data_IF_477381055052
#
_entry.id   IF_477381055052
#
_cell.length_a   1.000
_cell.length_b   1.000
_cell.length_c   1.000
_cell.angle_alpha   90.00
_cell.angle_beta   90.00
_cell.angle_gamma   90.00
#
_symmetry.space_group_name_H-M   'P 1'
#
loop_
_entity.id
_entity.type
_entity.pdbx_description
1 polymer ?
#
# COMPACT_ATOMS: atom_id res chain seq x y z
N UNK A 1 3.17 -14.49 19.90
CA UNK A 1 2.59 -13.53 19.70
C UNK A 1 2.42 -13.58 18.56
N UNK A 2 3.92 -13.32 17.77
CA UNK A 2 3.73 -13.37 15.92
C UNK A 2 3.36 -14.96 15.52
N UNK A 3 3.81 -16.11 16.00
CA UNK A 3 3.22 -17.25 15.71
C UNK A 3 1.93 -17.06 15.61
N UNK A 4 0.87 -16.74 16.35
CA UNK A 4 -0.76 -16.61 16.21
C UNK A 4 -0.40 -15.57 15.39
N UNK A 5 -0.21 -14.60 14.99
CA UNK A 5 -1.09 -13.88 13.20
C UNK A 5 -0.65 -14.45 12.08
N UNK A 6 0.64 -15.71 12.49
CA UNK A 6 0.85 -16.22 10.99
C UNK A 6 0.27 -17.70 11.24
N UNK A 7 -0.95 -18.25 12.17
CA UNK A 7 -1.23 -19.66 11.86
C UNK A 7 -2.18 -19.33 11.08
N UNK A 8 -2.16 -20.27 10.21
CA UNK A 8 -3.40 -20.94 8.93
C UNK A 8 -4.57 -20.75 9.32
N UNK A 9 -5.39 -20.96 10.60
CA UNK A 9 -6.22 -20.60 10.56
C UNK A 9 -7.24 -19.34 10.79
N UNK A 10 -6.47 -18.62 11.02
CA UNK A 10 -7.05 -16.76 10.90
C UNK A 10 -6.62 -16.26 9.53
N UNK A 11 -6.17 -17.24 8.27
CA UNK A 11 -6.19 -16.54 6.71
C UNK A 11 -7.46 -16.20 6.06
N UNK A 12 -8.17 -16.88 6.66
CA UNK A 12 -10.01 -16.26 6.44
C UNK A 12 -10.37 -14.89 6.90
N UNK A 13 -9.62 -14.33 8.28
CA UNK A 13 -9.70 -13.05 8.76
C UNK A 13 -8.87 -12.02 8.12
N UNK A 14 -7.48 -12.95 7.82
CA UNK A 14 -6.76 -11.89 7.41
C UNK A 14 -7.21 -11.18 5.91
N UNK A 15 -7.94 -12.23 5.15
CA UNK A 15 -8.32 -11.86 3.55
C UNK A 15 -9.28 -11.35 3.81
N UNK A 16 -10.19 -11.49 4.64
CA UNK A 16 -11.43 -10.33 4.59
C UNK A 16 -10.93 -8.93 5.52
N UNK A 17 -9.87 -8.89 6.65
CA UNK A 17 -8.92 -7.42 6.64
C UNK A 17 -8.27 -6.69 5.49
N UNK A 18 -7.78 -7.53 4.67
CA UNK A 18 -7.27 -7.39 3.51
C UNK A 18 -8.01 -6.46 2.32
N UNK A 19 -9.18 -7.32 1.91
CA UNK A 19 -9.87 -7.34 1.13
C UNK A 19 -10.85 -5.95 1.43
N UNK A 20 -11.20 -5.46 2.57
CA UNK A 20 -11.60 -4.35 3.63
C UNK A 20 -10.53 -2.99 2.95
N UNK A 21 -8.95 -3.17 3.52
CA UNK A 21 -7.97 -2.31 3.21
C UNK A 21 -7.65 -1.87 1.83
N UNK A 22 -7.83 -3.14 0.97
CA UNK A 22 -7.80 -2.77 -0.67
C UNK A 22 -8.92 -1.96 -1.32
N UNK A 23 -10.23 -2.28 -0.38
CA UNK A 23 -11.09 -1.68 -0.85
C UNK A 23 -11.32 -0.05 -1.03
N UNK A 24 -10.76 0.22 0.70
CA UNK A 24 -10.61 1.92 0.79
C UNK A 24 -9.51 2.85 0.40
N UNK A 25 -8.16 1.67 -0.60
CA UNK A 25 -7.48 2.04 -1.01
C UNK A 25 -8.13 2.33 -2.53
N UNK A 26 -8.58 1.35 -3.10
CA UNK A 26 -9.56 1.29 -4.48
C UNK A 26 -10.01 2.68 -4.76
N UNK A 27 -10.93 2.98 -3.53
CA UNK A 27 -11.99 3.86 -3.56
C UNK A 27 -11.69 4.98 -3.56
N UNK A 28 -10.82 5.43 -2.96
CA UNK A 28 -9.64 6.41 -3.20
C UNK A 28 -8.83 6.64 -4.17
N UNK A 29 -8.28 5.69 -4.24
CA UNK A 29 -7.77 6.37 -5.95
C UNK A 29 -8.56 6.67 -7.01
N UNK A 30 -10.05 5.54 -6.85
CA UNK A 30 -10.45 5.88 -8.32
C UNK A 30 -11.28 7.21 -8.34
N UNK A 31 -11.87 7.90 -7.18
CA UNK A 31 -12.25 8.91 -6.94
C UNK A 31 -11.72 10.17 -7.46
N UNK A 32 -9.92 9.75 -6.94
CA UNK A 32 -8.87 10.77 -7.54
C UNK A 32 -8.42 10.67 -9.05
N UNK A 33 -8.63 9.13 -9.66
CA UNK A 33 -8.51 9.23 -10.75
C UNK A 33 -9.27 10.00 -11.79
N UNK A 34 -10.50 9.79 -11.69
CA UNK A 34 -11.50 10.31 -12.38
C UNK A 34 -12.08 12.06 -12.24
N UNK A 35 -11.08 12.76 -10.84
CA UNK A 35 -10.97 14.15 -10.65
C UNK A 35 -10.33 14.73 -11.20
N UNK A 36 -10.47 15.61 -12.60
CA UNK A 36 -9.65 16.48 -13.15
C UNK A 36 -8.57 17.46 -12.31
N UNK A 37 -8.78 17.59 -10.89
CA UNK A 37 -8.32 18.13 -9.91
C UNK A 37 -6.91 17.64 -9.64
N UNK A 38 -7.13 16.03 -9.50
CA UNK A 38 -5.78 15.33 -9.37
C UNK A 38 -5.31 15.25 -10.53
N UNK A 39 -5.82 14.96 -11.58
CA UNK A 39 -5.70 14.22 -13.04
C UNK A 39 -4.92 15.18 -13.90
N UNK A 40 -5.03 16.42 -13.79
CA UNK A 40 -4.96 17.13 -14.81
C UNK A 40 -3.71 18.12 -14.48
N UNK A 41 -4.50 19.04 -13.39
CA UNK A 41 -4.02 20.02 -13.11
C UNK A 41 -2.74 20.11 -11.38
N UNK A 42 -2.95 18.71 -10.77
CA UNK A 42 -2.92 19.20 -9.35
C UNK A 42 -3.34 19.73 -8.27
N UNK A 43 -4.31 20.70 -8.63
CA UNK A 43 -4.41 21.60 -7.82
C UNK A 43 -5.24 21.24 -6.67
N UNK A 44 -5.85 19.80 -6.36
CA UNK A 44 -6.51 19.33 -5.78
C UNK A 44 -5.37 19.32 -4.64
N UNK A 45 -4.33 18.73 -4.68
CA UNK A 45 -2.96 18.21 -3.71
C UNK A 45 -2.52 19.41 -3.88
N UNK A 46 -1.93 20.53 -4.38
CA UNK A 46 -1.24 21.86 -3.90
C UNK A 46 -2.44 22.48 -2.80
N UNK A 47 -3.74 22.76 -2.96
CA UNK A 47 -4.59 23.23 -1.62
C UNK A 47 -4.32 22.39 -0.59
N UNK A 48 -4.12 20.86 -0.30
CA UNK A 48 -3.67 19.85 0.51
C UNK A 48 -2.74 20.65 1.39
N UNK A 49 -1.15 20.32 0.34
CA UNK A 49 -0.31 21.10 0.56
C UNK A 49 0.28 22.27 1.47
N UNK A 50 -0.71 23.57 0.58
CA UNK A 50 -0.55 24.42 1.07
C UNK A 50 -1.57 24.74 2.52
N UNK A 51 -2.57 23.92 2.73
CA UNK A 51 -3.05 23.80 4.19
C UNK A 51 -2.06 23.26 5.17
N UNK A 52 -1.45 22.34 4.56
CA UNK A 52 -0.85 21.30 5.89
C UNK A 52 0.73 22.47 5.95
N UNK A 53 1.49 23.21 5.01
CA UNK A 53 2.64 24.04 5.38
C UNK A 53 1.98 25.06 6.29
N UNK A 54 1.15 25.63 5.72
CA UNK A 54 0.31 27.32 6.01
C UNK A 54 -0.45 27.11 7.82
N UNK A 55 -1.12 25.53 8.22
CA UNK A 55 -1.66 25.83 9.25
C UNK A 55 -0.35 25.57 10.42
N UNK A 56 -0.23 26.48 11.74
CA UNK A 56 0.35 26.78 12.62
C UNK A 56 0.04 25.29 13.38
N UNK A 57 1.14 25.04 13.60
CA UNK A 57 1.21 23.24 14.61
C UNK A 57 0.77 22.18 13.83
N UNK A 58 0.32 21.83 12.77
CA UNK A 58 -0.31 20.88 12.17
C UNK A 58 0.50 20.06 11.57
N UNK A 59 1.44 19.93 11.20
CA UNK A 59 2.84 19.62 10.79
C UNK A 59 4.11 19.41 11.89
N UNK A 60 4.08 19.02 12.93
CA UNK A 60 5.22 18.74 14.34
C UNK A 60 6.41 18.87 13.46
N UNK A 61 6.82 18.07 12.30
CA UNK A 61 8.39 17.43 11.95
C UNK A 61 8.62 18.69 11.06
N UNK A 62 9.36 20.17 11.38
CA UNK A 62 9.93 20.74 10.70
C UNK A 62 10.46 20.75 9.31
N UNK A 63 11.79 19.35 9.78
CA UNK A 63 11.93 18.33 8.08
C UNK A 63 10.84 18.54 6.93
N UNK A 64 10.34 17.63 7.54
CA UNK A 64 8.84 17.77 6.77
C UNK A 64 8.10 19.02 6.29
N UNK A 65 7.88 19.68 6.72
CA UNK A 65 7.20 20.81 6.40
C UNK A 65 8.02 21.60 5.23
N UNK A 66 9.45 21.89 5.71
CA UNK A 66 10.54 22.05 4.66
C UNK A 66 9.91 21.22 3.52
N UNK A 67 10.48 19.61 3.54
CA UNK A 67 10.02 19.27 2.56
C UNK A 67 8.99 19.46 1.79
N UNK A 68 7.79 19.48 2.09
CA UNK A 68 6.40 19.74 1.53
C UNK A 68 6.24 21.08 0.95
N UNK A 69 6.66 22.09 1.49
CA UNK A 69 7.16 23.40 1.25
C UNK A 69 7.66 23.52 0.00
N UNK A 70 9.22 22.27 0.13
CA UNK A 70 9.77 22.62 -1.14
C UNK A 70 9.31 22.01 -2.66
N UNK A 71 8.37 21.19 -2.52
CA UNK A 71 7.54 20.51 -3.58
C UNK A 71 6.52 21.42 -4.13
N UNK A 72 5.74 22.19 -3.20
CA UNK A 72 4.85 23.31 -3.22
C UNK A 72 5.40 24.20 -4.06
N UNK A 73 6.79 24.80 -3.51
CA UNK A 73 7.34 26.09 -4.24
C UNK A 73 8.08 25.28 -5.55
N UNK A 74 8.45 24.15 -6.02
CA UNK A 74 8.58 23.81 -7.24
C UNK A 74 7.92 23.24 -8.21
N UNK A 75 6.25 23.09 -7.83
CA UNK A 75 5.05 23.21 -8.76
C UNK A 75 5.13 21.91 -8.83
N UNK A 76 5.88 20.32 -8.03
CA UNK A 76 5.73 19.31 -8.23
C UNK A 76 4.39 18.65 -8.01
N UNK A 77 3.57 19.52 -7.17
CA UNK A 77 1.80 18.75 -7.11
C UNK A 77 1.43 18.57 -8.54
N UNK A 78 1.66 18.81 -9.82
CA UNK A 78 1.49 18.44 -10.57
C UNK A 78 1.45 17.21 -11.41
N UNK A 79 2.42 16.77 -10.74
CA UNK A 79 2.89 15.24 -11.26
C UNK A 79 2.58 14.36 -10.39
N UNK A 80 3.06 14.85 -8.98
CA UNK A 80 2.94 13.52 -7.52
C UNK A 80 1.38 13.68 -7.55
N UNK A 81 0.35 14.70 -8.20
CA UNK A 81 -0.70 14.19 -7.76
C UNK A 81 -1.18 13.07 -8.11
N UNK A 82 -0.84 12.61 -9.45
CA UNK A 82 -1.04 11.68 -10.62
C UNK A 82 -0.58 10.23 -9.75
N UNK A 83 1.17 10.49 -9.30
CA UNK A 83 1.68 9.44 -8.78
C UNK A 83 0.84 8.77 -6.97
N UNK A 84 -0.11 10.00 -6.25
CA UNK A 84 -0.51 9.74 -5.61
C UNK A 84 -2.03 8.62 -5.93
N UNK A 85 -2.65 9.25 -6.62
CA UNK A 85 -3.71 8.68 -7.53
C UNK A 85 -4.03 7.28 -8.00
N UNK A 86 -2.69 7.01 -9.07
CA UNK A 86 -2.42 6.14 -9.56
C UNK A 86 -1.99 4.85 -8.68
N UNK A 87 -1.03 5.42 -7.61
CA UNK A 87 -0.71 4.79 -6.34
C UNK A 87 -1.83 3.78 -5.35
N UNK A 88 -2.55 4.51 -5.10
CA UNK A 88 -3.85 4.78 -4.46
C UNK A 88 -4.67 3.37 -5.19
N UNK A 89 -5.08 3.50 -6.37
CA UNK A 89 -5.55 2.96 -7.23
C UNK A 89 -4.97 1.22 -7.31
N UNK A 90 -3.42 1.32 -7.63
CA UNK A 90 -3.00 0.03 -7.90
C UNK A 90 -2.92 -0.88 -6.60
N UNK A 91 -2.30 -0.02 -5.46
CA UNK A 91 -2.28 -1.18 -4.27
C UNK A 91 -3.58 -1.94 -3.99
N UNK A 92 -5.08 -0.62 -4.17
CA UNK A 92 -6.16 -1.39 -4.02
C UNK A 92 -6.34 -2.82 -4.70
N UNK A 93 -6.27 -2.49 -6.18
CA UNK A 93 -6.22 -3.79 -7.02
C UNK A 93 -5.55 -4.79 -6.62
N UNK A 94 -4.30 -4.68 -6.34
CA UNK A 94 -3.32 -5.13 -5.63
C UNK A 94 -3.84 -5.83 -4.30
N UNK A 95 -4.09 -5.50 -3.36
CA UNK A 95 -4.53 -5.65 -2.14
C UNK A 95 -5.80 -6.71 -2.21
N UNK A 96 -6.66 -6.53 -3.11
CA UNK A 96 -8.27 -7.07 -3.70
C UNK A 96 -7.31 -8.40 -4.35
N UNK A 97 -7.11 -8.28 -5.04
CA UNK A 97 -6.68 -9.83 -5.82
C UNK A 97 -5.55 -10.94 -5.32
N UNK A 98 -4.92 -9.66 -4.34
CA UNK A 98 -3.84 -10.54 -3.61
C UNK A 98 -2.89 -11.29 -4.15
N UNK A 99 -2.21 -9.56 -5.23
CA UNK A 99 -0.89 -9.75 -5.75
C UNK A 99 0.34 -8.90 -5.63
N UNK A 100 1.65 -9.28 -5.30
CA UNK A 100 2.81 -8.45 -4.67
C UNK A 100 2.11 -8.04 -3.43
N UNK A 101 1.28 -8.61 -2.68
CA UNK A 101 0.32 -8.15 -1.10
C UNK A 101 1.49 -7.56 -0.64
N UNK A 102 2.49 -8.20 -0.21
CA UNK A 102 3.74 -7.44 1.04
C UNK A 102 4.25 -6.16 0.27
N UNK A 103 4.25 -6.14 -0.82
CA UNK A 103 4.70 -4.97 -1.75
C UNK A 103 3.80 -3.70 -1.24
N UNK A 104 2.14 -4.02 -1.71
CA UNK A 104 1.57 -3.39 -1.70
C UNK A 104 0.92 -2.66 0.11
N UNK A 105 0.93 -3.75 0.44
CA UNK A 105 1.05 -3.20 1.96
C UNK A 105 1.85 -2.32 2.20
N UNK A 106 3.28 -2.49 2.13
CA UNK A 106 4.22 -1.59 2.15
C UNK A 106 4.16 -0.24 1.59
N UNK A 107 3.32 -0.22 0.26
CA UNK A 107 3.64 1.28 -0.21
C UNK A 107 2.04 1.64 0.26
N UNK A 108 0.75 1.25 0.57
CA UNK A 108 0.06 1.22 1.50
C UNK A 108 0.60 2.30 3.03
N UNK A 109 1.15 1.34 3.85
CA UNK A 109 1.63 1.96 4.72
C UNK A 109 2.28 3.50 4.61
N UNK A 110 3.02 3.18 4.09
CA UNK A 110 4.07 4.13 3.55
C UNK A 110 3.31 5.51 2.98
N UNK A 111 2.20 5.38 2.33
CA UNK A 111 1.29 6.40 1.89
C UNK A 111 0.56 6.62 2.90
N UNK A 112 -0.24 6.09 4.28
CA UNK A 112 -0.59 6.62 4.81
C UNK A 112 -0.07 7.63 6.10
N UNK A 113 1.35 6.74 5.94
CA UNK A 113 2.46 7.31 6.96
C UNK A 113 2.79 9.09 6.76
N UNK A 114 2.68 9.02 5.36
CA UNK A 114 3.20 10.38 4.99
C UNK A 114 1.86 11.48 4.79
N UNK A 115 0.35 10.77 5.06
CA UNK A 115 -0.79 11.86 5.04
C UNK A 115 -0.66 12.03 6.26
N UNK A 116 -0.34 11.07 7.66
CA UNK A 116 -0.66 11.64 8.89
C UNK A 116 0.80 12.61 9.64
N UNK A 117 2.12 12.46 8.59
CA UNK A 117 3.19 13.32 8.76
C UNK A 117 2.61 14.45 8.09
N UNK A 118 1.85 14.79 6.95
CA UNK A 118 1.34 15.98 6.83
C UNK A 118 0.05 16.32 7.64
N UNK A 119 -0.17 16.08 8.57
CA UNK A 119 -1.40 16.47 8.96
C UNK A 119 -2.75 15.47 9.21
N UNK A 120 -2.99 14.57 8.44
CA UNK A 120 -4.08 14.22 8.39
C UNK A 120 -4.26 12.77 9.00
N UNK A 121 -5.26 12.96 9.74
CA UNK A 121 -5.38 11.65 10.68
C UNK A 121 -6.69 10.99 10.19
N UNK A 122 -8.36 11.82 10.06
CA UNK A 122 -8.98 10.87 9.73
C UNK A 122 -8.82 9.49 9.77
N UNK A 123 -8.80 8.29 8.62
CA UNK A 123 -8.59 6.93 8.68
C UNK A 123 -7.19 6.31 8.65
N UNK A 124 -6.29 7.01 8.39
CA UNK A 124 -4.94 7.33 8.28
C UNK A 124 -4.23 6.07 8.95
N UNK A 125 -4.29 6.28 10.62
CA UNK A 125 -3.96 5.47 11.49
C UNK A 125 -4.71 4.21 11.24
N UNK A 126 -5.59 3.45 11.51
CA UNK A 126 -6.72 2.55 11.10
C UNK A 126 -5.72 1.91 9.79
N UNK A 127 -6.08 2.30 8.41
CA UNK A 127 -5.12 1.77 7.57
C UNK A 127 -3.80 1.45 7.91
N UNK A 128 -3.16 2.41 8.37
CA UNK A 128 -1.44 2.05 8.53
C UNK A 128 -1.52 1.02 9.74
N UNK A 129 -2.40 1.07 10.84
CA UNK A 129 -1.99 -0.25 11.75
C UNK A 129 -2.57 -1.52 11.33
N UNK A 130 -3.78 -1.68 10.72
CA UNK A 130 -3.90 -2.65 9.74
C UNK A 130 -3.15 -3.11 8.27
N UNK A 131 -2.21 -2.65 7.89
CA UNK A 131 -1.59 -3.04 6.87
C UNK A 131 -0.27 -3.44 7.83
N UNK A 132 0.41 -2.68 8.32
CA UNK A 132 1.77 -3.23 9.40
C UNK A 132 1.14 -4.75 10.37
N UNK A 133 -0.32 -5.14 10.78
CA UNK A 133 -0.78 -6.31 11.05
C UNK A 133 -0.52 -7.20 10.04
N UNK A 134 -1.25 -6.48 9.02
CA UNK A 134 -1.06 -8.02 7.53
C UNK A 134 0.24 -7.87 7.21
N UNK A 135 1.15 -7.31 7.22
CA UNK A 135 2.47 -7.43 7.14
C UNK A 135 3.41 -8.62 8.17
N UNK A 136 3.29 -8.18 9.29
CA UNK A 136 3.50 -9.60 10.21
C UNK A 136 2.49 -10.38 10.24
N UNK A 137 1.29 -10.75 9.92
CA UNK A 137 0.69 -12.17 9.55
C UNK A 137 1.35 -12.82 8.28
N UNK A 138 2.33 -12.34 7.75
CA UNK A 138 3.24 -12.67 6.48
C UNK A 138 2.29 -13.62 5.71
N UNK A 139 2.38 -14.76 5.33
CA UNK A 139 1.80 -15.74 4.30
C UNK A 139 0.45 -16.06 4.74
N UNK A 140 -0.07 -15.79 5.94
CA UNK A 140 -1.47 -16.18 6.19
C UNK A 140 -2.34 -14.46 5.29
N UNK A 141 -1.75 -13.50 5.47
CA UNK A 141 -2.69 -12.40 5.05
C UNK A 141 -2.70 -12.74 3.51
N UNK A 142 -1.87 -13.72 2.85
CA UNK A 142 -2.14 -13.49 0.85
C UNK A 142 -2.28 -15.07 0.60
N UNK A 143 -2.90 -15.71 1.71
CA UNK A 143 -3.26 -17.44 1.71
C UNK A 143 -4.17 -17.62 1.18
N UNK A 144 -5.39 -16.87 0.56
CA UNK A 144 -6.26 -17.00 -0.44
C UNK A 144 -6.35 -15.73 -1.20
N UNK A 145 -4.99 -15.84 -2.07
CA UNK A 145 -4.36 -14.87 -3.10
C UNK A 145 -3.48 -15.17 -3.93
N UNK A 146 -3.44 -14.42 -5.09
CA UNK A 146 -2.59 -14.69 -6.67
C UNK A 146 -1.12 -14.61 -6.05
N UNK A 147 -0.24 -14.25 -4.98
CA UNK A 147 0.55 -14.60 -4.26
C UNK A 147 1.03 -16.13 -3.90
N UNK A 148 -0.08 -16.58 -3.50
CA UNK A 148 -0.42 -18.07 -2.82
C UNK A 148 0.21 -19.07 -3.67
N UNK A 149 -0.87 -19.13 -5.30
CA UNK A 149 -1.00 -19.45 -6.01
C UNK A 149 0.49 -19.86 -7.16
N UNK A 150 0.76 -18.29 -7.38
CA UNK A 150 2.10 -18.22 -8.05
C UNK A 150 3.54 -19.14 -7.12
N UNK A 151 3.59 -18.59 -5.42
CA UNK A 151 4.47 -19.33 -5.06
C UNK A 151 4.37 -21.22 -5.29
N UNK A 152 3.28 -21.13 -4.64
CA UNK A 152 3.54 -22.63 -4.96
C UNK A 152 4.08 -23.82 -6.34
N UNK A 153 3.42 -22.19 -7.68
CA UNK A 153 3.73 -23.03 -8.79
C UNK A 153 5.08 -22.95 -9.12
N UNK A 154 5.76 -21.67 -8.50
CA UNK A 154 7.54 -21.42 -8.85
C UNK A 154 8.06 -22.50 -8.13
N UNK A 155 7.32 -22.55 -7.02
CA UNK A 155 8.00 -23.95 -5.59
C UNK A 155 8.17 -25.22 -6.71
N UNK A 156 7.07 -25.52 -7.30
CA UNK A 156 6.83 -26.79 -8.13
C UNK A 156 8.01 -27.22 -9.46
N UNK A 157 7.93 -25.87 -9.97
CA UNK A 157 8.90 -25.69 -11.28
C UNK A 157 10.41 -25.86 -10.50
N UNK A 158 10.63 -25.27 -9.59
CA UNK A 158 12.09 -25.91 -9.23
C UNK A 158 12.27 -27.17 -8.83
N UNK A 159 11.62 -27.90 -8.17
CA UNK A 159 11.31 -29.31 -7.43
C UNK A 159 11.39 -30.27 -9.09
N UNK A 160 10.34 -29.88 -9.21
CA UNK A 160 10.38 -30.47 -10.94
C UNK A 160 11.76 -30.55 -11.82
N UNK A 161 12.43 -29.64 -11.77
CA UNK A 161 13.87 -29.64 -12.35
C UNK A 161 15.00 -30.02 -11.36
N UNK A 162 14.85 -30.47 -10.37
CA UNK A 162 15.95 -31.02 -9.86
C UNK A 162 15.45 -32.59 -9.76
N UNK A 163 14.26 -32.94 -9.52
CA UNK A 163 14.40 -34.07 -9.57
C UNK A 163 14.45 -34.80 -11.30
N UNK A 164 14.42 -34.02 -12.79
CA UNK A 164 14.47 -34.60 -13.82
C UNK A 164 16.17 -34.33 -14.01
N UNK A 165 17.22 -33.51 -13.18
CA UNK A 165 18.69 -33.28 -12.96
C UNK A 165 19.41 -34.39 -12.44
N UNK A 166 18.85 -34.82 -11.48
CA UNK A 166 19.35 -36.49 -10.68
C UNK A 166 19.52 -37.68 -11.80
N UNK A 167 20.51 -38.10 -12.74
CA UNK A 167 20.39 -38.88 -12.99
C UNK A 167 19.90 -40.69 -12.23
N UNK A 168 19.25 -41.59 -12.32
CA UNK A 168 18.67 -42.63 -11.58
C UNK A 168 20.43 -42.89 -11.56
N UNK A 169 21.42 -43.74 -10.65
CA UNK A 169 22.00 -44.14 -10.76
C UNK A 169 21.56 -45.91 -10.67
N UNK A 170 21.50 -46.68 -11.44
CA UNK A 170 21.36 -48.21 -11.46
C UNK A 170 22.45 -49.17 -10.70
#
# INVERSE_FOLDING_TARGET
MLNFLRDRRWSIVWTVVRLWLGWQWLEAGLHKLTDPKWMQTGVALKGYWTKAVGTPDLIHYGWYKDFLGGLLNSGSYTWFAKLVAVGEFLTGVALILGVVTVFALAVGAFMNFNYMLAGTTSTNPVLYTLAIILLLAGSAAYYYGVDHVLFNYLRWDKNGALDKAIPAHK
#
